data_IF_399863935241
#
_entry.id   IF_399863935241
#
_cell.length_a   1.000
_cell.length_b   1.000
_cell.length_c   1.000
_cell.angle_alpha   90.00
_cell.angle_beta   90.00
_cell.angle_gamma   90.00
#
_symmetry.space_group_name_H-M   'P 1'
#
loop_
_entity.id
_entity.type
_entity.pdbx_description
1 polymer ?
#
# COMPACT_ATOMS: atom_id res chain seq x y z
N UNK A 1 9.94 24.91 -12.29
CA UNK A 1 8.98 24.01 -12.49
C UNK A 1 8.44 23.19 -11.37
N UNK A 2 7.15 23.00 -11.02
CA UNK A 2 6.97 22.32 -9.94
C UNK A 2 6.57 21.04 -10.81
N UNK A 3 6.77 19.57 -10.30
CA UNK A 3 6.77 18.22 -10.20
C UNK A 3 5.56 17.73 -9.75
N UNK A 4 4.40 17.39 -9.82
CA UNK A 4 3.49 17.06 -9.36
C UNK A 4 3.79 15.48 -8.64
N UNK A 5 3.59 15.19 -7.82
CA UNK A 5 4.31 14.05 -7.28
C UNK A 5 2.86 13.76 -6.38
N UNK A 6 2.41 12.74 -7.00
CA UNK A 6 1.14 11.73 -6.50
C UNK A 6 1.60 10.43 -6.09
N UNK A 7 0.25 9.46 -5.28
CA UNK A 7 0.92 7.93 -4.59
C UNK A 7 0.29 7.42 -5.67
N UNK A 8 0.42 6.12 -5.79
CA UNK A 8 -0.59 5.44 -6.72
C UNK A 8 -1.84 4.93 -6.48
N UNK A 9 -2.41 5.39 -5.13
CA UNK A 9 -3.73 4.94 -4.47
C UNK A 9 -4.58 6.12 -4.72
N UNK A 10 -3.96 7.65 -4.64
CA UNK A 10 -4.27 8.39 -5.24
C UNK A 10 -4.67 8.66 -6.48
N UNK A 11 -3.44 8.28 -7.22
CA UNK A 11 -3.91 8.08 -8.40
C UNK A 11 -4.97 6.88 -9.12
N UNK A 12 -4.86 5.86 -8.47
CA UNK A 12 -6.44 4.96 -8.65
C UNK A 12 -7.79 5.27 -8.44
N UNK A 13 -7.68 6.06 -7.37
CA UNK A 13 -8.99 6.78 -6.85
C UNK A 13 -9.29 7.78 -7.65
N UNK A 14 -8.28 8.57 -8.08
CA UNK A 14 -8.22 9.58 -9.31
C UNK A 14 -7.53 10.19 -10.49
N UNK A 15 -7.54 9.23 -11.76
CA UNK A 15 -7.17 8.81 -12.44
C UNK A 15 -7.10 10.00 -13.47
N UNK A 16 -8.40 11.00 -13.15
CA UNK A 16 -8.78 11.90 -13.98
C UNK A 16 -7.99 13.31 -13.55
N UNK A 17 -7.48 13.48 -12.54
CA UNK A 17 -7.12 14.63 -12.10
C UNK A 17 -5.38 14.77 -12.42
N UNK A 18 -4.90 13.39 -12.42
CA UNK A 18 -3.66 13.07 -12.78
C UNK A 18 -3.54 13.27 -14.65
N UNK A 19 -4.09 12.67 -15.27
CA UNK A 19 -4.52 12.80 -16.58
C UNK A 19 -4.00 14.55 -17.05
N UNK A 20 -5.32 15.70 -16.26
CA UNK A 20 -5.63 17.40 -16.23
C UNK A 20 -4.37 17.78 -16.24
N UNK A 21 -3.31 17.42 -14.84
CA UNK A 21 -1.81 17.57 -14.24
C UNK A 21 -0.65 18.01 -15.00
N UNK A 22 -0.91 17.09 -15.85
CA UNK A 22 0.08 16.78 -17.06
C UNK A 22 -0.14 17.93 -18.02
N UNK A 23 -0.95 18.27 -18.22
CA UNK A 23 -1.22 20.02 -19.02
C UNK A 23 -0.51 20.89 -18.61
N UNK A 24 -0.07 20.81 -16.97
CA UNK A 24 0.52 21.88 -16.33
C UNK A 24 2.42 22.11 -16.44
N UNK A 25 2.19 20.10 -16.16
CA UNK A 25 3.82 20.13 -16.23
C UNK A 25 4.08 18.53 -15.71
N UNK A 26 5.02 17.73 -15.72
CA UNK A 26 5.51 16.16 -15.24
C UNK A 26 4.72 16.27 -14.42
N UNK A 27 4.06 14.79 -13.99
CA UNK A 27 3.81 14.33 -13.14
C UNK A 27 4.46 13.04 -12.64
N UNK A 28 4.66 12.69 -11.45
CA UNK A 28 5.29 11.44 -11.01
C UNK A 28 4.58 10.88 -10.14
N UNK A 29 3.90 9.40 -10.12
CA UNK A 29 3.33 8.88 -9.68
C UNK A 29 4.70 7.96 -8.64
N UNK A 30 4.07 7.35 -7.96
CA UNK A 30 4.91 6.25 -7.07
C UNK A 30 4.19 5.73 -5.70
N UNK A 31 5.11 4.25 -5.73
CA UNK A 31 4.41 3.32 -4.99
C UNK A 31 4.03 3.47 -3.43
N UNK A 32 4.48 5.18 -2.82
CA UNK A 32 4.57 5.09 -1.29
C UNK A 32 3.09 5.92 -0.97
N UNK A 33 2.22 4.69 -0.56
CA UNK A 33 1.11 4.36 0.36
C UNK A 33 1.88 4.89 1.94
N UNK A 34 1.71 5.74 2.70
CA UNK A 34 2.04 5.77 4.10
C UNK A 34 0.90 5.31 4.82
N UNK A 35 0.75 4.21 4.71
CA UNK A 35 -1.21 3.60 5.15
C UNK A 35 -0.82 3.07 6.68
N UNK A 36 0.19 3.62 7.45
CA UNK A 36 0.74 3.74 8.79
C UNK A 36 1.82 4.50 8.96
N UNK A 37 2.19 5.64 9.95
CA UNK A 37 2.91 6.48 10.40
C UNK A 37 4.13 5.46 10.08
N UNK A 38 5.27 6.43 9.83
CA UNK A 38 7.00 5.70 9.66
C UNK A 38 7.15 4.58 10.53
N UNK A 39 6.52 3.93 10.89
CA UNK A 39 7.43 3.11 12.04
C UNK A 39 7.47 1.68 11.46
N UNK A 40 8.63 1.25 11.14
CA UNK A 40 9.46 0.47 10.63
C UNK A 40 8.77 -0.98 11.81
N UNK A 41 9.35 -2.16 11.14
CA UNK A 41 8.63 -3.16 11.86
C UNK A 41 9.33 -3.94 13.33
N UNK A 42 10.63 -3.40 13.29
CA UNK A 42 11.63 -2.72 14.49
C UNK A 42 11.16 -2.39 15.44
N UNK A 43 10.67 -0.97 15.08
CA UNK A 43 10.03 0.00 16.01
C UNK A 43 8.43 -0.65 16.85
N UNK A 44 7.86 -1.11 15.77
CA UNK A 44 6.67 -1.91 16.19
C UNK A 44 6.57 -2.41 17.25
N UNK A 45 7.67 -3.84 17.05
CA UNK A 45 8.04 -4.84 17.94
C UNK A 45 8.52 -4.24 19.14
N UNK A 46 9.08 -2.82 19.21
CA UNK A 46 10.04 -2.38 20.14
C UNK A 46 8.71 -1.73 21.37
N UNK A 47 7.71 -1.76 21.01
CA UNK A 47 6.64 -0.95 21.97
C UNK A 47 6.75 -1.54 23.15
N UNK A 48 6.89 -0.62 24.44
CA UNK A 48 6.96 -1.75 25.72
C UNK A 48 5.49 -2.22 26.59
N UNK A 49 4.71 -1.43 25.81
CA UNK A 49 2.71 -1.70 25.82
C UNK A 49 2.27 -2.18 25.07
N UNK A 50 2.40 -3.00 24.24
CA UNK A 50 1.69 -3.51 23.01
C UNK A 50 0.83 -4.18 23.39
N UNK A 51 -0.68 -4.12 22.99
CA UNK A 51 -2.31 -4.68 23.72
C UNK A 51 -1.67 -6.04 23.33
N UNK A 52 -2.07 -7.07 24.23
CA UNK A 52 -2.09 -8.14 24.11
C UNK A 52 -3.20 -8.48 22.99
N UNK A 53 -3.09 -8.75 21.86
CA UNK A 53 -3.90 -9.29 21.33
C UNK A 53 -4.63 -10.71 20.62
N UNK A 54 -5.79 -11.36 20.96
CA UNK A 54 -5.77 -12.85 20.67
C UNK A 54 -5.89 -13.02 18.60
N UNK A 55 -4.20 -13.21 18.31
CA UNK A 55 -4.25 -13.33 17.11
C UNK A 55 -4.89 -14.26 16.90
N UNK A 56 -5.91 -14.68 16.05
CA UNK A 56 -6.43 -15.84 15.15
C UNK A 56 -6.73 -15.56 14.18
N UNK A 57 -5.04 -15.66 12.99
CA UNK A 57 -5.49 -15.17 11.78
C UNK A 57 -6.35 -16.44 10.85
N UNK A 58 -7.51 -16.17 10.08
CA UNK A 58 -8.08 -17.04 9.14
C UNK A 58 -6.59 -18.05 8.62
N UNK A 59 -7.24 -19.25 8.70
CA UNK A 59 -6.23 -20.45 7.77
C UNK A 59 -6.53 -20.54 6.64
N UNK A 60 -5.80 -20.04 5.68
CA UNK A 60 -5.84 -20.10 4.22
C UNK A 60 -6.44 -21.28 3.70
N UNK A 61 -8.04 -21.78 3.76
CA UNK A 61 -8.06 -23.04 3.00
C UNK A 61 -8.04 -22.65 1.40
N UNK A 62 -7.58 -23.67 0.19
CA UNK A 62 -7.59 -23.65 -0.83
C UNK A 62 -6.31 -23.37 -1.53
N UNK A 63 -5.61 -22.73 -1.03
CA UNK A 63 -4.64 -21.60 -1.46
C UNK A 63 -3.81 -22.54 -2.35
N UNK A 64 -3.69 -24.05 -2.38
CA UNK A 64 -3.35 -25.23 -2.89
C UNK A 64 -4.42 -25.96 -3.86
N UNK A 65 -4.56 -25.39 -5.23
CA UNK A 65 -5.29 -26.11 -6.02
C UNK A 65 -4.56 -27.30 -6.16
N UNK A 66 -5.13 -28.85 -6.06
CA UNK A 66 -4.03 -29.93 -6.84
C UNK A 66 -3.67 -29.64 -7.99
N UNK A 67 -2.12 -29.54 -8.64
CA UNK A 67 -2.36 -29.63 -9.80
C UNK A 67 -2.49 -30.46 -11.08
N UNK A 68 -3.48 -30.09 -12.48
CA UNK A 68 -4.12 -31.18 -12.96
C UNK A 68 -2.88 -32.06 -13.86
N UNK A 69 -2.55 -32.73 -13.42
CA UNK A 69 -1.64 -33.85 -13.66
C UNK A 69 -2.28 -34.70 -15.13
N UNK A 70 -2.43 -34.40 -16.15
CA UNK A 70 -3.22 -34.76 -16.80
C UNK A 70 -2.28 -36.16 -17.39
#
# INVERSE_FOLDING_TARGET
>A
MPITTQSIHEFNQDTSRAKRAVARGPVSITDREATHGRMTLAEALAQPEAPDFNFAPPRAEGLFRKPDLL
#
